data_IF_688865511932
#
_entry.id   IF_688865511932
#
_cell.length_a   1.000
_cell.length_b   1.000
_cell.length_c   1.000
_cell.angle_alpha   90.00
_cell.angle_beta   90.00
_cell.angle_gamma   90.00
#
_symmetry.space_group_name_H-M   'P 1'
#
loop_
_entity.id
_entity.type
_entity.pdbx_description
1 polymer ?
#
# COMPACT_ATOMS: atom_id res chain seq x y z
N UNK A 1 7.93 -5.15 -0.53
CA UNK A 1 8.41 -4.19 -1.23
C UNK A 1 6.86 -3.39 -1.35
N UNK A 2 5.71 -3.90 -1.62
CA UNK A 2 4.33 -3.38 -1.47
C UNK A 2 4.11 -2.50 -0.66
N UNK A 3 3.81 -2.64 0.49
CA UNK A 3 3.64 -1.45 1.79
C UNK A 3 4.46 -0.71 1.59
N UNK A 4 5.43 -0.80 1.38
CA UNK A 4 6.57 0.36 1.35
C UNK A 4 6.43 1.29 0.11
N UNK A 5 6.08 0.90 -0.84
CA UNK A 5 5.64 1.68 -2.31
C UNK A 5 4.34 2.32 -2.09
N UNK A 6 3.62 1.57 -1.35
CA UNK A 6 1.94 2.01 -0.98
C UNK A 6 2.18 3.73 -0.03
N UNK A 7 3.38 3.21 0.93
CA UNK A 7 3.53 4.17 1.40
C UNK A 7 4.00 5.73 0.91
N UNK A 8 5.03 5.21 -0.13
CA UNK A 8 5.89 6.15 -0.72
C UNK A 8 4.95 7.51 -1.66
N UNK A 9 4.14 6.41 -2.67
CA UNK A 9 2.92 6.86 -3.32
C UNK A 9 2.06 7.66 -2.83
N UNK A 10 1.44 7.42 -1.21
CA UNK A 10 0.90 8.15 -0.98
C UNK A 10 1.76 9.80 -0.48
N UNK A 11 2.51 9.68 0.15
CA UNK A 11 3.51 10.92 0.79
C UNK A 11 3.88 11.48 -0.90
N UNK A 12 4.14 10.99 -2.14
CA UNK A 12 4.14 12.03 -3.52
C UNK A 12 3.00 12.39 -3.64
N UNK A 13 1.70 12.29 -3.13
CA UNK A 13 0.56 12.58 -3.17
C UNK A 13 -0.46 11.54 -5.05
N UNK A 14 0.39 10.33 -5.16
CA UNK A 14 -0.25 9.51 -5.85
C UNK A 14 -1.52 7.98 -5.29
N UNK A 15 -2.31 9.11 -4.85
CA UNK A 15 -3.19 8.15 -4.44
C UNK A 15 -3.70 6.48 -4.86
N UNK A 16 -3.60 6.76 -6.28
CA UNK A 16 -3.97 6.07 -6.94
C UNK A 16 -3.14 4.72 -7.18
N UNK A 17 -1.73 5.30 -7.43
CA UNK A 17 -0.56 3.88 -6.64
C UNK A 17 -0.62 3.51 -5.71
N UNK A 18 -1.01 3.86 -4.42
CA UNK A 18 -1.29 3.47 -3.45
C UNK A 18 -2.19 2.70 -3.09
N UNK A 19 -3.09 2.80 -3.42
CA UNK A 19 -4.35 1.97 -3.79
C UNK A 19 -4.12 0.61 -4.33
N UNK A 20 -3.66 1.13 -5.98
CA UNK A 20 -3.49 -0.47 -6.51
C UNK A 20 -2.49 -1.56 -5.70
N UNK A 21 -1.28 -0.71 -5.12
CA UNK A 21 -0.58 -1.70 -3.99
C UNK A 21 -1.10 -1.87 -3.29
N UNK A 22 -1.93 -1.99 -2.11
CA UNK A 22 -2.72 -2.19 -1.22
C UNK A 22 -3.77 -3.46 -1.52
N UNK A 23 -4.59 -3.12 -2.68
CA UNK A 23 -5.38 -4.09 -3.70
C UNK A 23 -4.31 -5.74 -4.17
N UNK A 24 -2.82 -5.30 -3.98
CA UNK A 24 -2.13 -6.38 -4.42
C UNK A 24 -1.62 -7.42 -3.06
N UNK A 25 -1.96 -6.46 -2.13
CA UNK A 25 -1.06 -6.68 -0.66
C UNK A 25 -2.29 -7.28 -0.34
N UNK A 26 -3.70 -6.99 -0.63
CA UNK A 26 -4.67 -7.90 0.40
C UNK A 26 -5.09 -9.02 -0.25
N UNK A 27 -4.64 -8.92 -1.64
CA UNK A 27 -4.69 -10.48 -2.79
C UNK A 27 -4.03 -11.60 -2.01
N UNK A 28 -2.71 -11.63 -2.39
CA UNK A 28 -1.84 -12.19 -2.13
C UNK A 28 -1.52 -12.78 -0.75
N UNK A 29 -1.88 -11.89 0.21
CA UNK A 29 -1.76 -11.81 1.84
C UNK A 29 -2.78 -11.41 2.28
N UNK A 30 -4.24 -12.31 2.31
CA UNK A 30 -5.58 -12.15 3.08
C UNK A 30 -5.74 -11.78 4.34
N UNK A 31 -4.78 -12.60 4.81
CA UNK A 31 -4.60 -12.80 6.17
C UNK A 31 -3.78 -12.15 7.37
N UNK A 32 -2.45 -11.60 6.72
CA UNK A 32 -2.02 -10.71 6.92
C UNK A 32 -2.62 -8.69 7.48
N UNK A 33 -2.24 -8.33 8.28
CA UNK A 33 -2.67 -7.05 8.42
C UNK A 33 -1.19 -6.27 8.28
N UNK A 34 -1.10 -5.32 7.34
CA UNK A 34 -0.47 -4.09 7.07
C UNK A 34 -0.95 -2.67 7.39
N UNK A 35 0.27 -1.94 8.28
CA UNK A 35 0.31 -0.65 8.63
C UNK A 35 0.54 -0.20 6.85
N UNK A 36 0.03 0.66 6.16
CA UNK A 36 0.06 1.25 5.00
C UNK A 36 -0.50 2.86 4.99
N UNK A 37 -0.19 3.50 6.35
CA UNK A 37 -0.37 4.87 6.79
C UNK A 37 0.71 5.67 6.43
N UNK A 38 0.87 6.65 6.03
CA UNK A 38 2.34 7.42 6.02
C UNK A 38 2.71 7.74 7.37
N UNK A 39 3.23 7.47 7.75
CA UNK A 39 3.66 8.48 9.27
C UNK A 39 4.61 9.20 9.04
#
# INVERSE_FOLDING_TARGET
>A
VGAVSARISRAEGMEGHALLDDDRLHKYFPTEKFDLSAG
#
